data_IF_565293668865
#
_entry.id   IF_565293668865
#
_cell.length_a   1.000
_cell.length_b   1.000
_cell.length_c   1.000
_cell.angle_alpha   90.00
_cell.angle_beta   90.00
_cell.angle_gamma   90.00
#
_symmetry.space_group_name_H-M   'P 1'
#
loop_
_entity.id
_entity.type
_entity.pdbx_description
1 polymer ?
#
# COMPACT_ATOMS: atom_id res chain seq x y z
N UNK A 1 12.40 -25.54 -17.60
CA UNK A 1 10.91 -24.93 -17.29
C UNK A 1 11.44 -24.38 -15.46
N UNK A 2 11.61 -23.03 -15.51
CA UNK A 2 12.16 -22.59 -14.44
C UNK A 2 11.07 -21.78 -13.13
N UNK A 3 9.85 -22.32 -13.59
CA UNK A 3 8.89 -21.78 -12.63
C UNK A 3 7.70 -23.27 -12.44
N UNK A 4 6.78 -24.04 -11.68
CA UNK A 4 5.94 -25.17 -11.82
C UNK A 4 4.48 -24.07 -11.81
N UNK A 5 3.51 -24.69 -11.99
CA UNK A 5 2.54 -24.00 -12.32
C UNK A 5 1.51 -23.52 -11.11
N UNK A 6 1.91 -24.75 -10.06
CA UNK A 6 1.62 -23.81 -8.44
C UNK A 6 1.93 -22.73 -8.17
N UNK A 7 3.63 -22.37 -8.25
CA UNK A 7 4.21 -20.65 -7.84
C UNK A 7 3.39 -19.64 -9.03
N UNK A 8 3.19 -20.12 -10.49
CA UNK A 8 2.76 -19.15 -11.02
C UNK A 8 1.02 -19.14 -10.35
N UNK A 9 0.31 -19.67 -10.27
CA UNK A 9 -0.51 -19.59 -9.26
C UNK A 9 -0.95 -19.35 -8.07
N UNK A 10 0.37 -18.96 -7.03
CA UNK A 10 0.63 -18.19 -6.10
C UNK A 10 0.99 -17.13 -6.27
N UNK A 11 1.85 -16.48 -6.99
CA UNK A 11 1.86 -15.37 -7.81
C UNK A 11 0.91 -14.36 -8.17
N UNK A 12 0.16 -15.16 -8.90
CA UNK A 12 -1.23 -14.52 -9.74
C UNK A 12 -2.26 -14.33 -8.52
N UNK A 13 -2.40 -15.41 -7.64
CA UNK A 13 -3.23 -14.85 -6.28
C UNK A 13 -2.96 -13.78 -5.26
N UNK A 14 -1.48 -13.78 -5.17
CA UNK A 14 -0.78 -12.75 -4.66
C UNK A 14 -1.42 -11.53 -5.28
N UNK A 15 -1.18 -11.25 -7.09
CA UNK A 15 -1.12 -10.21 -7.44
C UNK A 15 -2.53 -9.56 -7.63
N UNK A 16 -3.76 -10.61 -7.60
CA UNK A 16 -4.76 -10.49 -7.47
C UNK A 16 -5.77 -9.81 -6.36
N UNK A 17 -5.02 -10.30 -5.27
CA UNK A 17 -5.59 -9.93 -4.01
C UNK A 17 -4.78 -8.68 -3.72
N UNK A 18 -3.74 -8.17 -4.20
CA UNK A 18 -3.08 -7.28 -3.92
C UNK A 18 -4.08 -5.97 -4.78
N UNK A 19 -4.50 -6.18 -6.17
CA UNK A 19 -5.26 -5.17 -7.02
C UNK A 19 -6.29 -4.64 -6.23
N UNK A 20 -7.06 -6.00 -5.92
CA UNK A 20 -8.23 -5.63 -5.12
C UNK A 20 -7.79 -4.91 -4.16
N UNK A 21 -7.28 -5.26 -2.75
CA UNK A 21 -6.77 -4.42 -2.07
C UNK A 21 -6.54 -2.58 -2.51
N UNK A 22 -5.60 -2.46 -3.38
CA UNK A 22 -5.39 -1.65 -3.54
C UNK A 22 -6.48 -0.46 -4.70
N UNK A 23 -7.58 -1.56 -5.23
CA UNK A 23 -8.72 -0.49 -6.00
C UNK A 23 -9.87 -0.13 -4.97
N UNK A 24 -9.64 -0.91 -3.42
CA UNK A 24 -10.70 -0.55 -2.55
C UNK A 24 -10.06 0.64 -1.72
N UNK A 25 -8.85 1.37 -1.39
CA UNK A 25 -8.10 2.14 -1.46
C UNK A 25 -8.58 3.13 -2.07
N UNK A 26 -8.31 3.43 -3.15
CA UNK A 26 -8.43 3.94 -4.51
C UNK A 26 -9.63 4.81 -4.36
N UNK A 27 -10.97 3.80 -4.33
CA UNK A 27 -12.14 4.07 -4.33
C UNK A 27 -12.56 4.70 -3.29
N UNK A 28 -11.95 3.95 -1.96
CA UNK A 28 -12.33 5.44 -0.80
C UNK A 28 -11.43 6.38 -1.01
N UNK A 29 -10.34 6.98 -1.40
CA UNK A 29 -9.49 8.09 -1.69
C UNK A 29 -10.54 8.98 -2.18
N UNK A 30 -10.87 8.17 -3.28
CA UNK A 30 -11.76 9.40 -4.34
C UNK A 30 -12.98 9.96 -3.90
N UNK A 31 -14.14 8.68 -2.71
CA UNK A 31 -15.10 9.53 -2.08
C UNK A 31 -14.66 10.67 -1.25
N UNK A 32 -13.51 9.95 -0.60
CA UNK A 32 -13.31 10.97 0.39
C UNK A 32 -13.35 12.29 -0.46
N UNK A 33 -12.28 12.30 -1.60
CA UNK A 33 -12.58 13.80 -2.36
C UNK A 33 -13.98 14.23 -2.95
N UNK A 34 -14.27 13.39 -3.14
CA UNK A 34 -15.72 14.10 -3.39
C UNK A 34 -16.64 14.44 -2.15
N UNK A 35 -16.20 14.22 -1.11
CA UNK A 35 -16.84 14.79 0.19
C UNK A 35 -16.37 16.08 0.55
N UNK A 36 -15.28 16.35 -0.06
CA UNK A 36 -14.83 18.04 0.29
C UNK A 36 -15.21 19.09 -0.74
N UNK A 37 -16.36 20.20 0.16
CA UNK A 37 -16.93 20.89 -0.85
C UNK A 37 -16.26 21.83 -1.52
N UNK A 38 -16.42 22.05 -2.53
CA UNK A 38 -15.34 22.60 -3.58
C UNK A 38 -15.31 24.32 -3.66
N UNK A 39 -15.83 25.01 -2.25
CA UNK A 39 -16.19 26.95 -2.37
C UNK A 39 -15.02 26.96 -0.99
N UNK A 40 -14.17 25.95 -1.02
CA UNK A 40 -13.21 26.17 0.20
C UNK A 40 -11.87 26.40 0.63
N UNK A 41 -11.04 27.45 0.12
CA UNK A 41 -9.83 27.68 -0.25
C UNK A 41 -8.78 26.72 0.64
N UNK A 42 -9.18 26.48 2.33
CA UNK A 42 -8.37 25.60 3.10
C UNK A 42 -8.42 24.18 2.64
N UNK A 43 -9.77 24.27 2.08
CA UNK A 43 -9.94 22.28 1.85
C UNK A 43 -9.41 22.09 0.63
N UNK A 44 -8.73 23.32 -0.17
CA UNK A 44 -7.96 22.94 -2.13
C UNK A 44 -6.76 22.26 -1.69
N UNK A 45 -6.28 22.42 -0.64
CA UNK A 45 -4.70 21.58 -0.34
C UNK A 45 -4.75 20.44 -0.09
N UNK A 46 -5.87 20.31 0.69
CA UNK A 46 -6.11 18.57 1.79
C UNK A 46 -6.74 18.43 0.18
N UNK A 47 -7.72 18.30 -0.85
CA UNK A 47 -7.62 17.85 -2.08
C UNK A 47 -6.84 17.37 -2.71
N UNK A 48 -5.66 18.46 -2.97
CA UNK A 48 -4.65 17.88 -3.88
C UNK A 48 -3.55 17.76 -3.06
N UNK A 49 -3.63 17.24 -1.75
CA UNK A 49 -2.76 15.91 -1.26
C UNK A 49 -2.81 14.77 -1.08
N UNK A 50 -4.52 14.56 -1.49
CA UNK A 50 -5.13 13.11 -1.45
C UNK A 50 -4.92 12.63 -3.45
N UNK A 51 -5.16 13.68 -4.04
CA UNK A 51 -5.14 13.28 -4.98
C UNK A 51 -3.50 13.08 -5.63
N UNK A 52 -2.71 13.61 -5.13
CA UNK A 52 -1.14 13.18 -4.95
C UNK A 52 -0.90 11.87 -4.41
N UNK A 53 -1.24 11.54 -3.27
CA UNK A 53 -1.51 10.12 -2.69
C UNK A 53 -2.16 8.80 -3.68
N UNK A 54 -3.17 9.38 -4.25
CA UNK A 54 -3.68 8.46 -5.45
C UNK A 54 -3.11 8.49 -6.48
N UNK A 55 -2.12 9.55 -6.81
CA UNK A 55 -1.07 8.97 -8.14
C UNK A 55 0.01 8.57 -7.97
N UNK A 56 0.13 8.54 -6.80
CA UNK A 56 1.42 7.01 -6.44
C UNK A 56 1.04 6.03 -6.43
N UNK A 57 -0.65 5.73 -5.67
CA UNK A 57 -0.95 4.43 -5.34
C UNK A 57 -1.17 3.92 -6.98
N UNK A 58 -1.84 4.69 -7.74
CA UNK A 58 -2.01 4.32 -9.44
C UNK A 58 -0.46 3.63 -10.11
N UNK A 59 0.44 4.31 -9.87
CA UNK A 59 1.82 3.79 -10.16
C UNK A 59 2.42 2.38 -9.65
N UNK A 60 1.81 2.23 -8.55
CA UNK A 60 1.93 1.07 -8.02
C UNK A 60 1.09 -0.27 -8.67
N UNK A 61 -0.18 0.36 -8.64
CA UNK A 61 -1.21 -0.67 -9.28
C UNK A 61 -1.39 -1.20 -10.69
N UNK A 62 -1.00 0.20 -11.72
CA UNK A 62 -1.00 -0.23 -13.24
C UNK A 62 -0.13 -1.54 -13.01
N UNK A 63 0.87 -1.54 -12.45
CA UNK A 63 2.21 -2.55 -13.16
C UNK A 63 1.66 -3.82 -12.62
N UNK A 64 0.35 -4.07 -11.05
CA UNK A 64 0.58 -4.79 -10.46
C UNK A 64 -1.33 -5.94 -11.17
N UNK A 65 -2.17 -4.58 -11.69
CA UNK A 65 -3.32 -5.02 -12.69
C UNK A 65 -2.77 -5.80 -14.20
N UNK A 66 -1.64 -5.29 -14.32
CA UNK A 66 -1.16 -5.64 -15.72
C UNK A 66 -0.38 -6.60 -15.57
N UNK A 67 0.49 -6.96 -14.53
CA UNK A 67 0.66 -8.40 -13.98
C UNK A 67 0.31 -9.69 -13.66
N UNK A 68 -1.15 -9.44 -13.49
CA UNK A 68 -1.62 -10.32 -13.00
C UNK A 68 -3.11 -10.62 -14.28
N UNK A 69 -2.66 -9.54 -15.40
CA UNK A 69 -3.60 -9.79 -16.63
C UNK A 69 -2.81 -11.01 -17.23
N UNK A 70 -1.38 -10.56 -17.52
CA UNK A 70 -0.46 -11.29 -17.87
C UNK A 70 -0.10 -12.67 -17.44
N UNK A 71 0.07 -12.89 -16.20
CA UNK A 71 0.27 -14.10 -15.25
C UNK A 71 -1.30 -14.94 -15.64
N UNK A 72 -2.33 -14.21 -15.73
CA UNK A 72 -3.96 -15.59 -15.72
C UNK A 72 -3.43 -15.73 -17.26
N UNK A 73 -2.84 -15.08 -18.69
CA UNK A 73 -3.36 -15.14 -19.61
C UNK A 73 -2.41 -16.32 -19.84
N UNK A 74 -0.72 -16.27 -19.30
CA UNK A 74 -0.06 -17.27 -19.72
C UNK A 74 -0.76 -18.68 -19.01
N UNK A 75 -1.19 -18.80 -18.07
CA UNK A 75 -1.67 -20.08 -17.41
C UNK A 75 -2.69 -20.68 -18.42
N UNK A 76 -3.81 -19.64 -18.81
CA UNK A 76 -5.44 -20.17 -19.10
C UNK A 76 -4.79 -20.24 -20.92
N UNK A 77 -3.58 -19.73 -21.27
CA UNK A 77 -3.32 -19.92 -22.85
C UNK A 77 -3.55 -21.31 -23.40
N UNK A 78 -2.69 -22.24 -22.78
CA UNK A 78 -2.45 -23.56 -23.35
C UNK A 78 -3.84 -24.27 -23.11
N UNK A 79 -4.41 -24.07 -22.22
CA UNK A 79 -5.72 -24.74 -21.50
C UNK A 79 -6.90 -24.51 -22.66
N UNK A 80 -6.79 -23.37 -23.07
CA UNK A 80 -7.94 -22.74 -24.07
C UNK A 80 -7.55 -22.77 -25.22
N UNK A 81 -6.19 -22.43 -25.65
CA UNK A 81 -6.24 -22.25 -27.17
C UNK A 81 -5.53 -24.22 -27.75
N UNK A 82 -4.87 -24.67 -26.73
CA UNK A 82 -4.03 -25.94 -27.24
C UNK A 82 -2.53 -25.25 -27.74
N UNK A 83 -2.12 -24.26 -27.89
CA UNK A 83 -0.87 -23.49 -28.08
C UNK A 83 -0.44 -22.91 -27.38
N UNK A 84 1.25 -23.33 -26.51
CA UNK A 84 2.42 -22.56 -25.94
C UNK A 84 2.41 -21.14 -26.08
N UNK A 85 1.71 -20.43 -24.84
CA UNK A 85 1.42 -19.02 -24.99
C UNK A 85 3.13 -18.14 -25.06
N UNK A 86 3.42 -17.66 -25.92
CA UNK A 86 4.70 -16.80 -25.89
C UNK A 86 5.62 -16.40 -24.32
N UNK A 87 7.10 -16.44 -24.95
CA UNK A 87 7.59 -16.92 -23.23
C UNK A 87 7.76 -14.94 -22.80
N UNK A 88 7.65 -13.94 -23.86
CA UNK A 88 7.43 -12.82 -23.37
C UNK A 88 6.73 -12.40 -22.08
N UNK A 89 5.21 -13.16 -22.34
CA UNK A 89 3.92 -12.22 -21.64
C UNK A 89 4.25 -13.35 -20.22
N UNK A 90 5.10 -14.43 -20.05
CA UNK A 90 5.77 -14.94 -18.88
C UNK A 90 6.67 -13.74 -17.79
N UNK A 91 7.40 -13.52 -18.87
CA UNK A 91 8.68 -12.95 -18.66
C UNK A 91 8.28 -11.22 -18.28
N UNK A 92 7.39 -10.65 -18.92
CA UNK A 92 6.95 -9.13 -18.79
C UNK A 92 6.24 -9.16 -17.28
N UNK A 93 5.14 -10.11 -17.41
CA UNK A 93 4.40 -10.31 -16.58
C UNK A 93 5.03 -10.35 -14.87
N UNK A 94 6.24 -11.33 -14.63
CA UNK A 94 6.67 -11.06 -13.62
C UNK A 94 7.84 -9.66 -13.28
N UNK A 95 8.29 -9.22 -13.85
CA UNK A 95 8.84 -7.91 -14.26
C UNK A 95 7.84 -6.88 -13.51
N UNK A 96 6.30 -6.91 -13.80
CA UNK A 96 5.55 -6.22 -14.04
C UNK A 96 5.15 -6.38 -12.33
N UNK A 97 5.09 -7.66 -11.99
CA UNK A 97 4.63 -7.72 -10.32
C UNK A 97 5.97 -7.55 -9.63
N UNK A 98 7.18 -7.46 -9.75
CA UNK A 98 8.67 -6.92 -9.21
C UNK A 98 8.50 -5.69 -8.73
N UNK A 99 8.22 -5.02 -10.34
CA UNK A 99 8.43 -3.35 -10.51
C UNK A 99 6.84 -2.91 -9.01
N UNK A 100 5.67 -3.67 -9.12
CA UNK A 100 4.83 -3.68 -8.39
C UNK A 100 5.10 -3.30 -6.92
N UNK A 101 5.32 -4.67 -6.78
CA UNK A 101 6.30 -5.05 -5.18
C UNK A 101 7.20 -4.03 -4.64
N UNK A 102 8.12 -4.10 -5.64
CA UNK A 102 8.83 -2.34 -4.98
C UNK A 102 8.69 -1.53 -4.89
N UNK A 103 7.53 -0.65 -5.73
CA UNK A 103 7.30 0.73 -5.30
C UNK A 103 6.53 0.37 -4.05
N UNK A 104 5.42 -0.58 -3.74
CA UNK A 104 4.44 -0.81 -2.92
C UNK A 104 5.15 -0.78 -1.62
N UNK A 105 6.76 -1.62 -1.40
CA UNK A 105 7.52 -1.52 -0.47
C UNK A 105 8.18 -0.03 -0.03
N UNK A 106 8.41 0.60 -1.09
CA UNK A 106 8.76 1.75 -0.67
C UNK A 106 7.73 2.73 -0.23
N UNK A 107 6.43 2.95 -0.79
CA UNK A 107 5.25 3.55 -0.27
C UNK A 107 5.25 2.88 1.19
N UNK A 108 5.08 1.94 1.36
CA UNK A 108 4.51 1.41 2.68
C UNK A 108 5.72 2.06 3.59
N UNK A 109 7.17 1.91 3.48
CA UNK A 109 7.84 2.44 4.31
C UNK A 109 7.84 3.74 4.41
N UNK A 110 7.52 4.28 3.56
CA UNK A 110 7.59 6.33 3.70
C UNK A 110 5.82 6.50 4.04
N UNK A 111 5.61 5.72 3.85
CA UNK A 111 3.99 5.94 5.30
C UNK A 111 4.24 5.09 6.69
N UNK A 112 4.86 4.20 7.03
CA UNK A 112 5.30 3.70 8.16
C UNK A 112 6.11 4.87 8.55
N UNK A 113 6.96 4.95 7.74
CA UNK A 113 7.99 6.08 8.97
C UNK A 113 7.34 7.39 8.88
N UNK A 114 6.26 7.93 8.00
CA UNK A 114 5.70 9.38 8.65
C UNK A 114 4.51 8.81 9.72
N UNK A 115 4.30 8.37 9.67
CA UNK A 115 3.29 7.72 11.11
C UNK A 115 4.15 7.61 12.37
N UNK A 116 5.51 6.61 12.19
CA UNK A 116 6.31 6.68 13.11
C UNK A 116 6.60 8.58 14.14
N UNK A 117 7.16 9.44 12.57
CA UNK A 117 7.32 10.72 13.10
C UNK A 117 6.26 11.35 13.81
N UNK A 118 4.88 11.14 13.41
CA UNK A 118 4.05 12.01 13.86
C UNK A 118 3.67 11.35 15.48
N UNK A 119 3.53 10.14 15.65
CA UNK A 119 3.46 9.42 16.79
C UNK A 119 4.05 9.43 17.92
N UNK A 120 5.36 9.85 17.25
CA UNK A 120 6.81 10.31 18.81
C UNK A 120 6.50 11.32 19.53
N UNK A 121 5.72 12.33 19.08
CA UNK A 121 5.90 13.64 19.79
C UNK A 121 4.84 12.55 21.22
N UNK A 122 3.72 12.21 20.72
CA UNK A 122 2.50 11.59 21.84
C UNK A 122 2.82 10.62 22.72
N UNK A 123 4.11 9.80 22.26
CA UNK A 123 4.74 9.27 23.03
C UNK A 123 5.54 9.57 23.99
N UNK A 124 6.37 10.38 23.53
CA UNK A 124 7.14 11.44 24.05
C UNK A 124 6.43 12.23 25.21
N UNK A 125 5.10 12.57 25.40
CA UNK A 125 3.72 13.13 25.77
C UNK A 125 3.38 12.22 27.32
N UNK A 126 3.31 11.13 26.83
CA UNK A 126 2.86 9.83 27.41
C UNK A 126 3.52 9.80 28.73
N UNK A 127 5.36 9.34 28.23
CA UNK A 127 6.63 8.95 29.07
C UNK A 127 6.64 9.90 30.17
N UNK A 128 6.74 11.53 29.85
CA UNK A 128 7.00 12.65 30.73
C UNK A 128 5.61 12.67 31.04
N UNK A 129 4.51 12.51 31.07
CA UNK A 129 3.13 12.43 32.11
C UNK A 129 3.90 11.20 33.19
N UNK A 130 3.92 9.52 33.08
CA UNK A 130 4.28 9.02 33.58
C UNK A 130 5.68 9.43 34.67
N UNK A 131 6.65 9.86 33.54
CA UNK A 131 7.74 10.37 35.29
C UNK A 131 7.37 11.62 36.02
N UNK A 132 6.22 12.08 35.38
CA UNK A 132 5.61 13.42 36.38
C UNK A 132 4.74 13.18 37.31
N UNK A 133 3.90 12.24 37.23
CA UNK A 133 3.17 11.16 38.42
C UNK A 133 3.86 9.93 39.51
N UNK A 134 5.08 9.48 39.06
CA UNK A 134 6.11 8.81 39.58
C UNK A 134 6.93 9.99 40.59
N UNK A 135 7.43 10.88 39.93
CA UNK A 135 7.95 11.80 40.52
C UNK A 135 7.17 12.62 42.15
N UNK A 136 5.79 12.88 41.50
CA UNK A 136 4.67 13.02 42.58
C UNK A 136 3.99 12.16 43.81
N UNK A 137 4.26 10.78 43.45
CA UNK A 137 4.34 9.61 44.59
C UNK A 137 5.66 9.74 45.37
N UNK A 138 6.51 9.71 44.66
CA UNK A 138 7.69 9.50 45.57
C UNK A 138 7.92 11.03 46.71
N UNK A 139 8.05 11.97 45.50
CA UNK A 139 7.53 13.31 46.78
C UNK A 139 6.54 13.25 48.06
N UNK A 140 5.40 12.79 47.78
CA UNK A 140 4.20 12.09 48.57
C UNK A 140 4.37 11.48 49.61
N UNK A 141 5.63 10.69 49.27
CA UNK A 141 5.89 9.50 50.18
C UNK A 141 7.01 9.57 51.33
N UNK A 142 7.88 10.48 50.47
CA UNK A 142 8.92 11.28 51.63
C UNK A 142 8.35 12.24 52.33
N UNK A 143 7.71 13.02 52.35
CA UNK A 143 7.37 14.44 52.89
C UNK A 143 6.34 14.09 53.85
N UNK A 144 5.48 13.26 54.09
CA UNK A 144 4.59 12.71 55.38
C UNK A 144 5.19 11.11 55.73
#
# INVERSE_FOLDING_TARGET
>A
MLFSSDKLLAILGIAVALSAYLSGIRLYLIQKIREIPQEDPEKAEKKYEIQKQLGWLTLADAPIVLSAFLLGVKLLWYPLTGISAPDWILSLGLWLFLLAGTLMVIQHFLAWHKTLTELLPIGLLVVIGILIMFALMIWKTLLL
#
